data_IF_865311210553
#
_entry.id   IF_865311210553
#
_cell.length_a   1.000
_cell.length_b   1.000
_cell.length_c   1.000
_cell.angle_alpha   90.00
_cell.angle_beta   90.00
_cell.angle_gamma   90.00
#
_symmetry.space_group_name_H-M   'P 1'
#
loop_
_entity.id
_entity.type
_entity.pdbx_description
1 polymer ?
#
# COMPACT_ATOMS: atom_id res chain seq x y z
N UNK A 1 -6.71 7.67 1.58
CA UNK A 1 -8.09 7.57 1.63
C UNK A 1 -8.63 6.67 0.90
N UNK A 2 -8.48 5.37 0.08
CA UNK A 2 -9.14 4.14 -0.51
C UNK A 2 -8.77 2.93 1.00
N UNK A 3 -7.40 3.23 1.25
CA UNK A 3 -7.61 1.89 2.53
C UNK A 3 -7.96 2.34 3.88
N UNK A 4 -8.37 3.49 4.04
CA UNK A 4 -9.27 4.11 5.11
C UNK A 4 -10.94 3.42 4.89
N UNK A 5 -11.45 4.37 3.61
CA UNK A 5 -12.60 3.94 3.09
C UNK A 5 -12.60 2.38 3.58
N UNK A 6 -12.31 1.61 2.78
CA UNK A 6 -12.10 -0.04 3.05
C UNK A 6 -12.23 -0.42 4.30
N UNK A 7 -11.10 0.15 5.15
CA UNK A 7 -11.21 -0.05 6.82
C UNK A 7 -12.66 0.19 7.27
N UNK A 8 -13.30 1.11 7.12
CA UNK A 8 -14.13 2.00 7.98
C UNK A 8 -15.65 1.43 7.16
N UNK A 9 -16.17 1.15 5.90
CA UNK A 9 -16.92 0.69 5.44
C UNK A 9 -17.15 -1.11 5.71
N UNK A 10 -15.68 -1.49 5.89
CA UNK A 10 -15.91 -3.08 6.09
C UNK A 10 -16.14 -4.04 4.64
N UNK A 11 -17.00 -3.69 3.97
CA UNK A 11 -17.94 -4.35 2.91
C UNK A 11 -17.66 -4.24 1.87
N UNK A 12 -17.17 -3.05 1.10
CA UNK A 12 -17.03 -2.66 -0.19
C UNK A 12 -15.35 -2.25 -0.39
N UNK A 13 -14.40 -3.64 -1.68
CA UNK A 13 -13.38 -3.04 -2.28
C UNK A 13 -13.37 -1.76 -3.20
N UNK A 14 -13.25 -0.80 -2.83
CA UNK A 14 -12.69 0.25 -3.58
C UNK A 14 -12.12 -0.01 -4.45
N UNK A 15 -11.14 -1.01 -4.56
CA UNK A 15 -10.14 -0.68 -5.28
C UNK A 15 -9.65 -1.79 -6.29
N UNK A 16 -10.61 -2.89 -5.77
CA UNK A 16 -10.07 -4.27 -6.87
C UNK A 16 -10.80 -4.35 -7.98
N UNK A 17 -12.10 -4.09 -8.09
CA UNK A 17 -13.19 -3.93 -9.07
C UNK A 17 -12.60 -3.75 -10.72
N UNK A 18 -13.15 -3.92 -11.43
CA UNK A 18 -12.30 -3.53 -12.59
C UNK A 18 -12.39 -2.13 -12.91
N UNK A 19 -13.69 -1.95 -12.35
CA UNK A 19 -14.02 -0.30 -12.67
C UNK A 19 -13.72 -0.07 -11.10
N UNK A 20 -12.53 0.31 -10.67
CA UNK A 20 -12.64 1.08 -9.09
C UNK A 20 -13.31 2.30 -9.21
N UNK A 21 -14.23 2.24 -7.92
CA UNK A 21 -15.23 3.34 -7.85
C UNK A 21 -14.60 4.34 -7.83
N UNK A 22 -13.40 4.70 -6.70
CA UNK A 22 -12.61 5.74 -6.35
C UNK A 22 -12.38 6.39 -7.46
N UNK A 23 -11.06 5.52 -8.51
CA UNK A 23 -10.81 6.06 -9.98
C UNK A 23 -11.34 6.71 -10.33
N UNK A 24 -13.03 5.80 -10.96
CA UNK A 24 -13.61 6.61 -11.51
C UNK A 24 -14.73 7.86 -10.80
N UNK A 25 -14.81 7.67 -9.92
CA UNK A 25 -15.03 9.01 -8.89
C UNK A 25 -14.56 10.35 -9.13
N UNK A 26 -12.46 10.03 -8.99
CA UNK A 26 -12.02 10.79 -9.16
C UNK A 26 -11.36 11.83 -10.27
N UNK A 27 -11.96 10.65 -11.44
CA UNK A 27 -12.01 10.45 -12.74
C UNK A 27 -13.29 11.76 -13.22
N UNK A 28 -14.29 11.59 -12.67
CA UNK A 28 -15.47 12.49 -13.09
C UNK A 28 -15.41 13.73 -12.00
N UNK A 29 -14.47 13.82 -10.90
CA UNK A 29 -13.86 14.95 -10.21
C UNK A 29 -13.27 15.96 -11.21
N UNK A 30 -12.57 15.01 -11.75
CA UNK A 30 -11.07 15.81 -12.63
C UNK A 30 -12.01 16.00 -13.83
N UNK A 31 -12.65 15.46 -14.18
CA UNK A 31 -13.54 15.81 -15.63
C UNK A 31 -14.11 16.86 -15.37
N UNK A 32 -15.30 17.48 -14.10
CA UNK A 32 -15.76 18.78 -14.06
C UNK A 32 -15.15 19.29 -13.46
N UNK A 33 -13.95 19.46 -12.57
CA UNK A 33 -12.89 20.36 -12.25
C UNK A 33 -12.67 20.96 -14.16
N UNK A 34 -12.50 20.37 -15.12
CA UNK A 34 -11.78 20.81 -16.06
C UNK A 34 -12.87 21.27 -16.72
N UNK A 35 -14.03 21.36 -16.75
CA UNK A 35 -15.03 21.86 -17.42
C UNK A 35 -15.15 23.40 -16.81
N UNK A 36 -14.91 23.25 -15.81
CA UNK A 36 -14.93 24.61 -15.08
C UNK A 36 -13.83 25.32 -14.76
N UNK A 37 -12.66 24.45 -15.19
CA UNK A 37 -11.14 25.68 -15.37
C UNK A 37 -11.38 25.78 -17.23
N UNK A 38 -11.72 25.03 -17.76
CA UNK A 38 -11.84 25.35 -19.28
C UNK A 38 -12.82 26.54 -19.58
N UNK A 39 -13.90 27.01 -18.94
CA UNK A 39 -14.49 28.06 -19.09
C UNK A 39 -14.04 29.43 -18.37
N UNK A 40 -13.26 29.11 -17.59
CA UNK A 40 -12.45 30.67 -16.93
C UNK A 40 -11.13 30.85 -17.29
N UNK A 41 -10.20 29.71 -17.38
CA UNK A 41 -8.88 29.86 -17.81
C UNK A 41 -8.60 28.51 -18.79
N UNK A 42 -9.19 28.43 -20.10
CA UNK A 42 -9.33 27.92 -21.05
C UNK A 42 -7.75 27.45 -21.62
N UNK A 43 -6.76 28.07 -20.72
CA UNK A 43 -5.17 27.44 -21.25
C UNK A 43 -4.67 26.95 -20.08
N UNK A 44 -5.56 26.65 -19.32
CA UNK A 44 -4.87 25.30 -17.59
C UNK A 44 -5.73 24.30 -17.93
N UNK A 45 -6.78 24.11 -19.24
CA UNK A 45 -7.62 22.80 -19.51
C UNK A 45 -6.82 21.96 -19.33
N UNK A 46 -6.96 20.72 -19.32
CA UNK A 46 -6.58 19.65 -19.69
C UNK A 46 -7.23 18.97 -20.89
N UNK A 47 -6.25 18.89 -21.36
CA UNK A 47 -6.37 17.91 -23.12
C UNK A 47 -6.97 16.29 -22.79
N UNK A 48 -8.17 15.92 -23.66
CA UNK A 48 -8.16 14.64 -23.55
C UNK A 48 -7.35 13.39 -23.32
N UNK A 49 -6.11 13.39 -23.66
CA UNK A 49 -5.03 12.59 -23.76
C UNK A 49 -4.38 12.77 -21.59
N UNK A 50 -3.93 13.84 -21.78
CA UNK A 50 -3.64 14.38 -20.50
C UNK A 50 -4.79 14.09 -19.50
N UNK A 51 -6.48 13.89 -19.51
CA UNK A 51 -6.85 13.39 -18.96
C UNK A 51 -7.27 11.62 -18.36
N UNK A 52 -6.97 10.99 -19.57
CA UNK A 52 -6.76 9.63 -19.94
C UNK A 52 -5.29 9.12 -18.96
N UNK A 53 -3.96 9.94 -18.84
CA UNK A 53 -2.89 9.71 -18.17
C UNK A 53 -3.29 10.13 -16.82
N UNK A 54 -3.70 10.66 -16.11
CA UNK A 54 -4.37 11.53 -14.76
C UNK A 54 -5.16 10.22 -14.41
N UNK A 55 -6.34 9.63 -14.96
CA UNK A 55 -7.25 7.96 -15.00
C UNK A 55 -5.99 7.13 -14.68
N UNK A 56 -5.46 6.65 -15.68
CA UNK A 56 -4.19 5.50 -15.71
C UNK A 56 -3.44 5.43 -14.24
N UNK A 57 -2.67 6.92 -13.73
CA UNK A 57 -2.13 7.13 -12.82
C UNK A 57 -3.00 6.76 -11.38
N UNK A 58 -4.44 6.94 -11.81
CA UNK A 58 -5.11 7.33 -10.30
C UNK A 58 -5.71 5.84 -10.27
N UNK A 59 -6.43 4.93 -11.56
CA UNK A 59 -6.58 3.77 -11.45
C UNK A 59 -5.64 2.64 -10.85
N UNK A 60 -3.87 2.97 -11.46
CA UNK A 60 -2.68 2.35 -10.98
C UNK A 60 -2.97 2.46 -9.21
N UNK A 61 -2.43 3.87 -9.07
CA UNK A 61 -2.54 3.78 -7.81
C UNK A 61 -3.36 3.66 -7.06
N UNK A 62 -4.63 3.62 -7.50
CA UNK A 62 -5.79 2.65 -6.71
C UNK A 62 -5.70 1.12 -5.73
N UNK A 63 -5.41 0.79 -7.22
CA UNK A 63 -4.80 -0.62 -7.52
C UNK A 63 -3.82 -1.40 -6.31
N UNK A 64 -2.82 -0.34 -6.76
CA UNK A 64 -1.60 -0.72 -5.43
C UNK A 64 -1.57 -0.54 -4.12
N UNK A 65 -2.74 0.68 -3.70
CA UNK A 65 -2.96 1.07 -2.13
C UNK A 65 -4.07 -0.30 -1.75
N UNK A 66 -4.84 -0.18 -2.83
CA UNK A 66 -6.18 -1.36 -2.03
C UNK A 66 -5.26 -2.64 -1.85
N UNK A 67 -6.31 -3.72 -1.88
CA UNK A 67 -6.08 -5.26 -1.67
C UNK A 67 -4.41 -5.70 -2.49
N UNK A 68 -3.98 -4.98 -3.37
CA UNK A 68 -2.96 -5.31 -4.05
C UNK A 68 -1.70 -5.16 -3.28
N UNK A 69 -0.52 -4.20 -3.55
CA UNK A 69 0.64 -4.56 -2.43
C UNK A 69 0.49 -4.42 -1.08
N UNK A 70 -0.22 -2.78 -0.86
CA UNK A 70 0.42 -2.46 0.97
C UNK A 70 -0.54 -3.24 1.74
N UNK A 71 -1.99 -3.72 1.02
CA UNK A 71 -3.01 -4.29 2.08
C UNK A 71 -2.31 -5.70 2.11
N UNK A 72 -2.08 -6.36 1.41
CA UNK A 72 -1.07 -7.74 1.65
C UNK A 72 0.01 -7.74 2.51
N UNK A 73 1.36 -7.02 1.80
CA UNK A 73 2.12 -6.96 2.65
C UNK A 73 2.64 -6.42 3.86
N UNK A 74 2.23 -5.41 4.24
CA UNK A 74 2.40 -4.75 5.29
C UNK A 74 1.79 -6.02 6.40
N UNK A 75 0.43 -6.60 6.60
CA UNK A 75 0.23 -7.24 7.92
C UNK A 75 1.06 -8.44 7.46
N UNK A 76 1.64 -9.01 6.58
CA UNK A 76 2.76 -10.24 6.23
C UNK A 76 4.04 -10.40 6.90
N UNK A 77 4.37 -8.66 6.86
CA UNK A 77 5.28 -8.40 7.58
C UNK A 77 5.69 -8.51 8.83
N UNK A 78 4.45 -7.90 9.80
CA UNK A 78 4.45 -7.87 10.74
C UNK A 78 3.77 -9.38 11.48
N UNK A 79 2.79 -9.80 10.59
CA UNK A 79 1.95 -11.32 11.13
C UNK A 79 3.36 -12.01 12.08
N UNK A 80 4.33 -12.70 12.04
CA UNK A 80 5.22 -13.02 12.34
C UNK A 80 5.27 -13.23 13.78
N UNK A 81 5.66 -11.81 13.95
CA UNK A 81 5.87 -11.25 15.31
C UNK A 81 4.63 -11.24 16.13
N UNK A 82 3.83 -10.71 15.41
CA UNK A 82 1.85 -10.65 16.02
C UNK A 82 1.26 -12.19 17.07
N UNK A 83 1.89 -13.62 15.40
CA UNK A 83 1.45 -14.74 15.58
C UNK A 83 2.37 -15.33 16.50
N UNK A 84 3.29 -15.16 17.28
CA UNK A 84 4.34 -15.66 17.34
C UNK A 84 3.47 -15.70 19.43
N UNK A 85 3.57 -16.91 19.75
CA UNK A 85 2.80 -17.43 21.15
C UNK A 85 3.96 -18.24 21.37
N UNK A 86 4.11 -18.62 23.09
CA UNK A 86 5.04 -19.05 23.81
C UNK A 86 4.33 -20.87 23.38
N UNK A 87 3.15 -20.93 23.32
CA UNK A 87 2.64 -22.23 22.84
C UNK A 87 3.00 -22.86 21.12
N UNK A 88 3.39 -22.11 20.67
CA UNK A 88 3.68 -22.09 18.84
C UNK A 88 5.07 -22.56 18.46
N UNK A 89 6.06 -21.95 20.00
CA UNK A 89 7.51 -21.66 20.08
C UNK A 89 8.03 -21.41 18.74
N UNK A 90 7.28 -20.56 18.04
CA UNK A 90 7.75 -19.50 16.76
C UNK A 90 9.38 -19.01 16.89
N UNK A 91 9.49 -18.04 18.23
CA UNK A 91 10.19 -17.44 18.27
C UNK A 91 11.87 -18.35 18.52
N UNK A 92 11.90 -19.84 19.13
CA UNK A 92 12.59 -20.58 18.98
C UNK A 92 12.96 -21.41 18.10
N UNK A 93 11.80 -21.50 17.21
CA UNK A 93 12.37 -22.18 16.01
C UNK A 93 12.52 -21.86 14.87
N UNK A 94 12.29 -20.82 14.34
CA UNK A 94 12.58 -19.50 12.80
C UNK A 94 12.98 -18.73 13.16
N UNK A 95 12.51 -17.49 14.21
CA UNK A 95 13.14 -16.34 14.05
C UNK A 95 13.96 -16.37 14.30
N UNK A 96 15.21 -16.84 14.87
CA UNK A 96 16.87 -16.99 14.16
C UNK A 96 17.33 -17.01 12.99
N UNK A 97 16.81 -17.59 12.20
CA UNK A 97 16.89 -17.77 10.60
C UNK A 97 16.07 -16.78 9.88
N UNK A 98 15.20 -15.11 10.12
CA UNK A 98 15.06 -14.27 10.03
C UNK A 98 15.92 -13.15 9.97
N UNK A 99 16.46 -12.72 8.53
CA UNK A 99 17.09 -11.56 8.82
C UNK A 99 16.29 -10.66 9.80
N UNK A 100 17.12 -9.27 10.63
CA UNK A 100 16.31 -8.35 11.32
C UNK A 100 16.02 -7.42 10.39
N UNK A 101 16.37 -7.29 9.23
CA UNK A 101 16.42 -6.46 7.99
C UNK A 101 14.74 -6.64 7.77
N UNK A 102 14.40 -8.15 7.65
CA UNK A 102 13.25 -8.20 6.76
C UNK A 102 11.86 -7.89 7.63
N UNK A 103 11.91 -7.97 8.69
CA UNK A 103 10.82 -7.86 9.45
C UNK A 103 10.79 -6.63 10.78
N UNK A 104 10.29 -5.81 11.09
CA UNK A 104 9.82 -4.83 11.76
C UNK A 104 10.31 -5.45 13.06
N UNK A 105 10.98 -6.06 13.74
CA UNK A 105 11.17 -6.75 14.88
C UNK A 105 10.83 -5.85 16.25
N UNK A 106 10.13 -6.44 17.51
CA UNK A 106 10.09 -5.68 18.58
C UNK A 106 11.57 -5.68 19.23
N UNK A 107 11.66 -4.48 19.78
CA UNK A 107 12.88 -4.62 20.54
C UNK A 107 13.20 -5.31 21.81
N UNK A 108 14.16 -6.02 22.26
CA UNK A 108 14.20 -6.91 23.25
C UNK A 108 13.96 -5.58 24.44
N UNK A 109 13.32 -6.04 25.66
CA UNK A 109 13.00 -5.81 26.62
C UNK A 109 12.03 -4.64 26.79
N UNK A 110 11.08 -4.49 25.77
CA UNK A 110 9.94 -3.71 25.47
C UNK A 110 8.77 -4.73 26.24
N UNK A 111 7.62 -4.32 26.43
CA UNK A 111 6.29 -4.89 26.62
C UNK A 111 6.22 -6.02 25.06
N UNK A 112 6.57 -7.36 25.32
CA UNK A 112 6.38 -8.27 24.24
C UNK A 112 5.48 -7.74 23.30
N UNK A 113 5.48 -7.65 21.80
CA UNK A 113 5.15 -7.51 21.21
C UNK A 113 4.42 -6.39 20.31
N UNK A 114 5.02 -5.48 21.19
CA UNK A 114 4.25 -3.62 21.17
C UNK A 114 4.21 -3.32 19.44
N UNK A 115 5.17 -3.78 18.69
CA UNK A 115 5.14 -3.14 17.48
C UNK A 115 4.02 -3.27 16.53
N UNK A 116 4.11 -4.96 16.78
CA UNK A 116 2.83 -6.01 16.60
C UNK A 116 1.45 -5.50 16.90
N UNK A 117 1.02 -5.45 17.88
CA UNK A 117 0.28 -4.79 18.90
C UNK A 117 -0.23 -3.99 18.15
N UNK A 118 0.72 -2.68 18.66
CA UNK A 118 0.10 -1.44 17.83
C UNK A 118 -0.63 -1.23 16.66
N UNK A 119 0.10 -2.05 15.83
CA UNK A 119 -0.35 -2.41 14.52
C UNK A 119 -1.87 -3.00 14.24
N UNK A 120 -2.08 -4.34 15.24
CA UNK A 120 -3.41 -5.32 14.65
C UNK A 120 -4.28 -4.62 15.97
N UNK A 121 -4.08 -4.55 17.17
CA UNK A 121 -5.25 -3.81 18.14
C UNK A 121 -4.98 -2.30 18.24
N UNK A 122 -4.20 -1.18 17.46
CA UNK A 122 -4.36 -0.21 17.47
C UNK A 122 -3.73 1.10 18.61
N UNK A 123 -3.08 1.93 18.37
CA UNK A 123 -2.45 2.31 19.65
C UNK A 123 -3.05 2.77 20.49
N UNK A 124 -2.76 2.27 21.65
CA UNK A 124 -3.59 2.69 23.44
C UNK A 124 -2.17 3.61 23.63
N UNK A 125 -1.41 3.63 23.69
CA UNK A 125 -0.09 5.38 24.30
C UNK A 125 0.87 5.26 23.30
N UNK A 126 0.65 6.46 23.12
CA UNK A 126 2.36 6.49 22.57
C UNK A 126 2.07 7.09 20.81
N UNK A 127 3.36 7.39 19.99
CA UNK A 127 2.66 7.63 18.61
C UNK A 127 3.46 6.17 18.09
N UNK A 128 3.51 6.29 16.47
CA UNK A 128 3.39 5.19 15.51
C UNK A 128 4.89 4.88 15.75
N UNK A 129 5.48 3.29 15.97
CA UNK A 129 6.96 3.48 15.89
C UNK A 129 7.30 3.07 14.24
N UNK A 130 7.93 4.35 13.91
CA UNK A 130 8.40 4.42 12.38
C UNK A 130 9.57 4.15 12.58
N UNK A 131 10.53 4.27 13.14
CA UNK A 131 11.78 3.43 12.75
C UNK A 131 12.37 1.95 12.60
N UNK A 132 11.70 1.04 13.13
CA UNK A 132 11.35 -0.20 12.97
C UNK A 132 10.37 -0.69 11.47
N UNK A 133 9.60 0.42 11.13
CA UNK A 133 9.04 0.41 10.02
C UNK A 133 9.52 0.47 9.17
N UNK A 134 10.35 2.21 8.70
CA UNK A 134 11.07 2.28 7.96
C UNK A 134 12.39 1.31 7.72
N UNK A 135 12.68 0.71 8.51
CA UNK A 135 14.00 0.22 8.32
C UNK A 135 13.85 -0.91 7.41
N UNK A 136 12.69 -2.02 7.91
CA UNK A 136 12.01 -3.07 7.22
C UNK A 136 11.78 -2.62 5.72
N UNK A 137 10.58 -1.63 5.59
CA UNK A 137 10.64 -1.15 4.33
C UNK A 137 11.44 -0.32 3.40
N UNK A 138 12.19 0.24 3.91
CA UNK A 138 13.35 0.48 3.08
C UNK A 138 14.39 -0.46 2.65
N UNK A 139 14.70 -1.41 3.21
CA UNK A 139 14.87 -3.00 2.92
C UNK A 139 14.14 -3.76 2.02
N UNK A 140 13.08 -3.70 1.94
CA UNK A 140 12.13 -4.25 0.48
C UNK A 140 11.57 -3.43 -0.42
N UNK A 141 12.47 -2.24 -0.07
CA UNK A 141 12.13 -1.00 -1.59
C UNK A 141 13.17 -1.52 -2.38
N UNK A 142 14.25 -2.20 -2.98
CA UNK A 142 15.05 -2.37 -4.16
C UNK A 142 14.33 -4.12 -4.62
N UNK A 143 13.63 -4.36 -3.91
CA UNK A 143 12.93 -5.85 -4.27
C UNK A 143 11.93 -5.26 -4.95
N UNK A 144 11.03 -4.60 -4.71
CA UNK A 144 9.72 -3.65 -4.80
C UNK A 144 10.01 -2.86 -6.35
N UNK A 145 11.13 -2.38 -6.32
CA UNK A 145 11.41 -1.85 -7.72
C UNK A 145 12.29 -2.56 -8.30
N UNK A 146 12.44 -3.92 -8.36
CA UNK A 146 13.30 -4.96 -9.10
C UNK A 146 11.14 -5.29 -9.77
N UNK A 147 10.69 -5.75 -9.23
CA UNK A 147 9.58 -6.30 -9.39
C UNK A 147 8.93 -5.41 -10.41
N UNK A 148 8.77 -4.45 -10.11
CA UNK A 148 8.00 -2.87 -11.24
C UNK A 148 9.04 -3.21 -12.23
N UNK A 149 10.07 -2.67 -12.31
CA UNK A 149 11.15 -2.85 -13.12
C UNK A 149 10.75 -3.99 -14.34
N UNK A 150 10.73 -5.46 -13.73
CA UNK A 150 10.29 -6.79 -14.31
C UNK A 150 9.05 -6.78 -15.33
N UNK A 151 7.75 -6.17 -14.47
CA UNK A 151 6.38 -6.58 -14.68
C UNK A 151 6.56 -4.37 -16.09
N UNK A 152 7.27 -3.71 -16.02
CA UNK A 152 7.53 -2.67 -17.33
C UNK A 152 8.00 -3.31 -18.28
N UNK A 153 9.24 -4.00 -18.23
CA UNK A 153 10.11 -4.68 -19.12
C UNK A 153 8.87 -6.33 -19.91
N UNK A 154 8.65 -6.46 -19.15
CA UNK A 154 7.25 -7.55 -19.51
C UNK A 154 6.47 -6.96 -20.69
N UNK A 155 5.52 -5.79 -20.41
CA UNK A 155 4.51 -4.67 -20.88
C UNK A 155 5.10 -4.40 -22.07
N UNK A 156 6.34 -3.75 -22.09
CA UNK A 156 6.95 -3.25 -23.22
C UNK A 156 7.29 -4.54 -24.13
N UNK A 157 7.37 -5.81 -23.64
CA UNK A 157 7.27 -6.78 -24.87
C UNK A 157 6.10 -6.85 -25.31
N UNK A 158 5.11 -7.19 -24.55
CA UNK A 158 4.00 -7.06 -25.34
C UNK A 158 3.33 -6.29 -26.20
N UNK A 159 3.69 -5.65 -26.03
CA UNK A 159 3.24 -4.00 -26.56
C UNK A 159 3.70 -3.88 -27.85
N UNK A 160 4.76 -4.39 -28.28
CA UNK A 160 6.04 -4.67 -29.41
C UNK A 160 5.41 -5.63 -30.26
N UNK A 161 4.61 -6.48 -30.11
CA UNK A 161 3.36 -7.31 -30.74
C UNK A 161 2.65 -7.19 -30.95
#
# INVERSE_FOLDING_TARGET
>A
MVSWAEMTVGTIQFGILQFAPVAIGLLLAVVLANLTIGRIAPRLALRAHEVIVVYTMTLTAALTMSRGLLERWIPALISVNYYATPANHWQALFFQHIPRWAVPFDVEGESAQWISRSFYEGLRTGGVPWRPWLEALAAWLPVVIAMFVAYFCLESILRRQ
#
